data_IF_481542002700
#
_entry.id   IF_481542002700
#
_cell.length_a   1.000
_cell.length_b   1.000
_cell.length_c   1.000
_cell.angle_alpha   90.00
_cell.angle_beta   90.00
_cell.angle_gamma   90.00
#
_symmetry.space_group_name_H-M   'P 1'
#
loop_
_entity.id
_entity.type
_entity.pdbx_description
1 polymer ?
#
# COMPACT_ATOMS: atom_id res chain seq x y z
N UNK A 1 -14.92 -31.55 -0.06
CA UNK A 1 -13.64 -31.40 -0.01
C UNK A 1 -14.02 -29.42 0.19
N UNK A 2 -13.21 -28.81 1.09
CA UNK A 2 -13.29 -27.56 1.48
C UNK A 2 -12.13 -26.59 0.99
N UNK A 3 -12.80 -25.61 0.42
CA UNK A 3 -11.81 -24.62 -0.22
C UNK A 3 -11.28 -23.65 0.43
N UNK A 4 -9.81 -23.79 0.43
CA UNK A 4 -9.29 -23.02 1.60
C UNK A 4 -10.18 -21.41 1.56
N UNK A 5 -10.01 -20.78 2.57
CA UNK A 5 -10.64 -19.42 2.22
C UNK A 5 -9.53 -18.89 1.14
N UNK A 6 -9.19 -17.93 0.16
CA UNK A 6 -8.52 -17.36 -0.64
C UNK A 6 -7.77 -16.36 0.14
N UNK A 7 -6.49 -16.70 1.05
CA UNK A 7 -5.64 -15.78 1.60
C UNK A 7 -5.55 -14.93 0.86
N UNK A 8 -5.69 -13.61 0.83
CA UNK A 8 -5.02 -12.70 0.22
C UNK A 8 -3.14 -12.65 0.15
N UNK A 9 -2.84 -12.37 -1.41
CA UNK A 9 -1.27 -13.01 -0.88
C UNK A 9 -1.21 -11.25 -0.14
N UNK A 10 -0.09 -10.92 0.52
CA UNK A 10 0.39 -10.11 0.93
C UNK A 10 0.94 -9.32 0.05
N UNK A 11 0.65 -8.63 -0.18
CA UNK A 11 1.52 -7.63 -0.76
C UNK A 11 3.39 -6.77 0.02
N UNK A 12 4.13 -7.36 -0.94
CA UNK A 12 5.26 -6.88 -0.56
C UNK A 12 5.80 -5.52 -0.43
N UNK A 13 5.96 -4.55 0.25
CA UNK A 13 6.87 -3.26 -0.23
C UNK A 13 7.76 -3.33 -0.62
N UNK A 14 8.63 -4.02 -0.41
CA UNK A 14 10.29 -4.31 -1.01
C UNK A 14 9.78 -4.36 -2.79
N UNK A 15 8.64 -5.08 -2.83
CA UNK A 15 8.91 -5.81 -4.25
C UNK A 15 7.89 -5.04 -5.14
N UNK A 16 6.82 -4.06 -4.48
CA UNK A 16 6.11 -2.90 -5.21
C UNK A 16 7.39 -1.47 -5.70
N UNK A 17 8.07 -1.09 -4.80
CA UNK A 17 9.45 0.04 -4.60
C UNK A 17 10.55 -0.35 -5.66
N UNK A 18 11.40 -1.59 -5.35
CA UNK A 18 12.64 -2.14 -5.74
C UNK A 18 12.46 -3.63 -7.08
N UNK A 19 10.82 -4.18 -6.68
CA UNK A 19 11.40 -5.23 -8.16
C UNK A 19 11.21 -4.91 -8.65
N UNK A 20 11.04 -5.97 -9.89
CA UNK A 20 10.93 -5.84 -11.66
C UNK A 20 9.57 -5.76 -11.69
N UNK A 21 9.36 -4.78 -12.75
CA UNK A 21 8.10 -4.82 -13.28
C UNK A 21 7.23 -6.19 -13.54
N UNK A 22 7.76 -6.69 -14.22
CA UNK A 22 7.21 -7.71 -14.55
C UNK A 22 6.25 -9.28 -12.92
N UNK A 23 7.06 -8.70 -11.91
CA UNK A 23 6.46 -9.37 -11.05
C UNK A 23 5.65 -8.35 -9.97
N UNK A 24 4.80 -7.47 -10.38
CA UNK A 24 3.76 -6.89 -9.50
C UNK A 24 2.74 -7.54 -9.72
N UNK A 25 3.07 -9.21 -8.85
CA UNK A 25 1.91 -9.66 -9.62
C UNK A 25 0.95 -10.09 -8.51
N UNK A 26 0.79 -9.17 -7.29
CA UNK A 26 0.11 -9.35 -6.19
C UNK A 26 -0.75 -8.26 -6.39
N UNK A 27 -0.74 -7.18 -7.15
CA UNK A 27 -1.14 -5.71 -7.25
C UNK A 27 -2.74 -6.52 -7.47
N UNK A 28 -3.76 -6.30 -7.21
CA UNK A 28 -5.21 -6.47 -7.57
C UNK A 28 -5.18 -5.37 -8.64
N UNK A 29 -6.11 -6.15 -10.26
CA UNK A 29 -6.58 -5.75 -11.33
C UNK A 29 -6.93 -4.40 -11.37
N UNK A 30 -7.60 -3.69 -10.71
CA UNK A 30 -8.40 -2.54 -10.56
C UNK A 30 -7.47 -1.65 -9.90
N UNK A 31 -6.01 -2.21 -9.48
CA UNK A 31 -5.14 -1.39 -9.33
C UNK A 31 -3.96 -0.77 -10.28
N UNK A 32 -3.30 -0.02 -10.03
CA UNK A 32 -2.03 0.46 -10.86
C UNK A 32 -1.24 1.56 -10.12
N UNK A 33 -0.15 0.86 -10.46
CA UNK A 33 0.72 1.36 -9.92
C UNK A 33 2.03 1.51 -10.87
N UNK A 34 2.70 3.22 -10.48
CA UNK A 34 3.51 3.49 -11.71
C UNK A 34 4.71 4.14 -10.69
N UNK A 35 5.99 3.66 -11.35
CA UNK A 35 6.88 4.03 -10.92
C UNK A 35 7.74 4.48 -11.55
N UNK A 36 8.95 5.63 -10.47
CA UNK A 36 10.01 6.56 -11.54
C UNK A 36 11.36 6.21 -10.16
N UNK A 37 12.40 6.00 -10.53
CA UNK A 37 13.30 5.82 -10.03
C UNK A 37 14.22 7.24 -9.77
N UNK A 38 14.10 8.24 -9.02
CA UNK A 38 15.29 9.67 -8.81
C UNK A 38 16.94 8.98 -8.96
N UNK A 39 17.16 8.26 -8.21
CA UNK A 39 18.18 8.04 -7.24
C UNK A 39 18.47 6.45 -6.84
N UNK A 40 19.42 6.07 -6.39
CA UNK A 40 19.52 4.59 -5.58
C UNK A 40 18.86 5.38 -4.12
N UNK A 41 17.96 4.48 -3.88
CA UNK A 41 17.24 4.69 -2.38
C UNK A 41 16.40 5.67 -2.47
N UNK A 42 15.63 6.11 -3.79
CA UNK A 42 14.91 7.08 -3.58
C UNK A 42 14.17 6.56 -4.64
N UNK A 43 12.76 6.66 -4.62
CA UNK A 43 11.79 5.91 -6.16
C UNK A 43 10.34 7.38 -5.45
N UNK A 44 9.85 7.69 -6.77
CA UNK A 44 8.65 8.12 -6.77
C UNK A 44 7.39 7.32 -6.80
N UNK A 45 6.57 6.36 -6.61
CA UNK A 45 5.32 5.36 -7.12
C UNK A 45 3.84 6.18 -6.58
N UNK A 46 2.85 6.12 -7.67
CA UNK A 46 2.13 6.56 -7.92
C UNK A 46 1.09 5.18 -7.92
N UNK A 47 0.12 5.04 -6.88
CA UNK A 47 -0.93 4.44 -6.49
C UNK A 47 -1.86 4.30 -7.16
N UNK A 48 -2.81 4.03 -7.52
CA UNK A 48 -4.44 4.41 -7.78
C UNK A 48 -5.23 3.14 -8.39
N UNK A 49 -6.49 3.28 -7.92
CA UNK A 49 -7.45 2.33 -8.15
C UNK A 49 -8.88 2.54 -7.63
N UNK A 50 -9.64 2.01 -8.52
CA UNK A 50 -11.10 1.96 -8.19
C UNK A 50 -11.60 0.80 -7.44
N UNK A 51 -12.02 1.02 -6.69
CA UNK A 51 -12.89 -0.45 -5.98
C UNK A 51 -14.57 0.00 -5.92
N UNK A 52 -14.96 -0.82 -6.64
CA UNK A 52 -16.12 -1.06 -6.74
C UNK A 52 -16.99 -1.43 -5.06
N UNK A 53 -16.40 -2.03 -4.44
CA UNK A 53 -16.64 -2.68 -3.29
C UNK A 53 -15.53 -1.84 -2.57
N UNK A 54 -15.97 -2.37 -0.80
CA UNK A 54 -15.03 -2.48 0.02
C UNK A 54 -13.99 -3.30 -0.06
N UNK A 55 -12.43 -2.93 -0.09
CA UNK A 55 -11.54 -4.17 0.12
C UNK A 55 -10.02 -3.69 0.58
N UNK A 56 -9.96 -4.80 1.63
CA UNK A 56 -8.56 -4.63 2.55
C UNK A 56 -7.15 -5.41 1.58
N UNK A 57 -6.05 -4.77 1.79
CA UNK A 57 -5.29 -5.16 0.95
C UNK A 57 -4.15 -5.73 2.58
N UNK A 58 -3.43 -6.71 2.39
CA UNK A 58 -2.91 -7.33 3.43
C UNK A 58 -1.30 -6.63 2.68
N UNK A 59 -0.08 -6.17 3.43
CA UNK A 59 0.81 -5.21 3.23
C UNK A 59 1.84 -5.82 4.00
N UNK A 60 3.59 -6.02 3.68
CA UNK A 60 4.17 -6.22 4.52
C UNK A 60 5.66 -5.72 4.03
N UNK A 61 5.69 -4.21 5.05
CA UNK A 61 6.51 -3.37 4.90
C UNK A 61 8.24 -3.85 5.02
N UNK A 62 8.65 -4.93 4.19
CA UNK A 62 10.02 -5.59 4.20
C UNK A 62 11.04 -4.79 3.76
N UNK A 63 10.74 -3.70 3.12
CA UNK A 63 11.62 -2.32 2.80
C UNK A 63 12.27 -1.39 3.69
N UNK A 64 11.14 -1.14 4.93
CA UNK A 64 11.64 -0.05 5.96
C UNK A 64 12.55 0.81 5.47
N UNK A 65 11.81 1.34 4.43
CA UNK A 65 12.19 3.22 4.17
C UNK A 65 11.10 4.28 4.97
N UNK A 66 11.54 5.06 5.02
CA UNK A 66 10.92 6.35 5.26
C UNK A 66 10.14 6.76 4.21
N UNK A 67 8.54 6.92 4.27
CA UNK A 67 7.64 7.27 3.14
C UNK A 67 7.05 8.46 3.43
N UNK A 68 6.56 9.39 2.35
CA UNK A 68 6.33 10.51 2.25
C UNK A 68 4.89 10.82 1.03
N UNK A 69 3.93 10.53 1.88
CA UNK A 69 2.98 10.29 0.93
C UNK A 69 1.80 11.56 0.68
N UNK A 70 1.20 11.54 -0.31
CA UNK A 70 -0.01 12.73 -0.40
C UNK A 70 -1.03 12.17 -0.98
N UNK A 71 -2.28 12.11 -0.32
CA UNK A 71 -3.26 11.60 -0.87
C UNK A 71 -3.92 12.47 -2.00
N UNK A 72 -4.43 12.09 -3.18
CA UNK A 72 -4.73 12.76 -4.35
C UNK A 72 -6.41 12.82 -4.47
N UNK A 73 -6.54 11.58 -4.18
CA UNK A 73 -7.87 11.24 -4.19
C UNK A 73 -8.55 9.98 -3.28
N UNK A 74 -9.73 10.27 -2.99
CA UNK A 74 -10.40 9.25 -1.87
C UNK A 74 -9.59 9.22 -0.44
N UNK A 75 -9.90 8.41 0.41
CA UNK A 75 -9.39 7.91 1.21
C UNK A 75 -9.28 6.59 1.65
N UNK A 76 -8.41 6.24 2.54
CA UNK A 76 -7.47 4.60 3.26
C UNK A 76 -7.80 4.89 4.18
N UNK A 77 -8.21 3.82 4.70
CA UNK A 77 -7.51 2.96 6.58
C UNK A 77 -6.45 2.27 6.41
N UNK A 78 -5.60 2.45 6.74
CA UNK A 78 -4.74 1.79 7.66
C UNK A 78 -4.15 1.37 8.56
N UNK A 79 -4.03 0.17 8.70
CA UNK A 79 -3.91 -0.78 9.99
C UNK A 79 -2.80 -1.23 10.06
N UNK A 80 -2.12 -1.40 11.59
CA UNK A 80 -0.80 -1.89 11.53
C UNK A 80 -1.10 -3.49 12.67
N UNK A 81 -0.74 -4.48 12.48
CA UNK A 81 -1.08 -5.81 13.31
C UNK A 81 0.20 -5.85 14.36
N UNK A 82 -0.47 -6.92 15.09
CA UNK A 82 0.85 -6.83 16.38
C UNK A 82 0.89 -5.87 17.29
N UNK A 83 0.22 -4.98 16.77
CA UNK A 83 0.20 -3.85 18.47
C UNK A 83 -0.70 -4.21 19.23
N UNK A 84 -0.39 -3.76 20.48
CA UNK A 84 -1.17 -3.83 22.16
C UNK A 84 -2.13 -2.57 21.77
N UNK A 85 -2.19 -1.65 21.02
CA UNK A 85 -3.02 -0.67 20.79
C UNK A 85 -3.73 -0.76 19.46
N UNK A 86 -4.89 -0.44 19.36
CA UNK A 86 -5.68 0.01 18.04
C UNK A 86 -4.63 1.05 17.34
N UNK A 87 -4.44 0.64 16.46
CA UNK A 87 -3.33 1.28 16.01
C UNK A 87 -3.88 1.23 13.70
N UNK A 88 -5.06 2.26 14.05
CA UNK A 88 -5.60 2.79 12.60
C UNK A 88 -5.89 4.17 12.45
N UNK A 89 -5.33 4.55 10.96
CA UNK A 89 -5.55 5.41 10.95
C UNK A 89 -6.22 5.76 9.45
N UNK A 90 -6.84 7.29 9.67
CA UNK A 90 -7.58 7.45 8.39
C UNK A 90 -6.63 7.94 7.46
N UNK A 91 -6.19 7.92 5.96
CA UNK A 91 -5.65 8.46 5.03
C UNK A 91 -6.48 9.28 4.33
N UNK A 92 -6.40 10.69 4.41
CA UNK A 92 -7.34 11.71 3.79
C UNK A 92 -7.38 12.25 2.39
N UNK A 93 -7.82 13.16 1.59
CA UNK A 93 -7.24 13.46 0.86
C UNK A 93 -6.92 15.07 0.95
N UNK A 94 -5.91 15.09 0.13
CA UNK A 94 -5.62 16.64 0.54
C UNK A 94 -4.69 16.94 1.77
N UNK A 95 -4.04 15.50 2.44
CA UNK A 95 -3.06 15.70 3.09
C UNK A 95 -1.42 14.93 2.90
N UNK A 96 -0.96 15.24 3.87
CA UNK A 96 0.27 14.58 3.94
C UNK A 96 0.46 13.57 4.42
N UNK A 97 1.98 12.43 4.51
CA UNK A 97 1.66 11.43 5.64
C UNK A 97 3.14 10.90 5.71
N UNK A 98 3.81 10.76 6.65
CA UNK A 98 5.13 10.51 6.86
C UNK A 98 4.85 8.97 7.79
N UNK A 99 5.20 8.16 7.58
CA UNK A 99 5.25 6.86 7.85
C UNK A 99 7.26 6.14 8.00
N UNK A 100 6.72 5.31 9.11
CA UNK A 100 8.36 4.43 9.13
C UNK A 100 7.57 3.07 9.61
N UNK A 101 7.50 2.62 8.73
CA UNK A 101 7.38 0.81 9.57
C UNK A 101 7.48 -0.31 9.65
N UNK A 102 9.46 -0.65 9.96
CA UNK A 102 10.10 -1.40 8.65
C UNK A 102 9.38 -2.63 9.68
N UNK A 103 9.85 -3.54 8.93
CA UNK A 103 9.40 -5.31 9.52
C UNK A 103 7.69 -5.15 9.81
N UNK A 104 7.19 -3.95 9.69
CA UNK A 104 5.52 -4.46 9.90
C UNK A 104 4.65 -4.82 9.15
N UNK A 105 3.79 -5.85 9.54
CA UNK A 105 2.49 -6.14 8.26
C UNK A 105 1.26 -5.83 8.71
N UNK A 106 0.46 -4.73 8.01
CA UNK A 106 -0.92 -3.99 8.53
C UNK A 106 -1.83 -4.18 7.01
N UNK A 107 -2.52 -3.63 6.99
CA UNK A 107 -3.71 -3.79 5.80
C UNK A 107 -4.11 -2.04 5.49
N UNK A 108 -4.66 -2.13 4.81
CA UNK A 108 -4.66 -0.98 3.75
C UNK A 108 -6.25 -1.02 3.39
N UNK A 109 -7.31 -0.48 3.65
CA UNK A 109 -8.42 -0.70 3.46
C UNK A 109 -9.23 0.25 2.56
N UNK A 110 -9.86 0.07 1.03
CA UNK A 110 -10.46 1.00 0.35
C UNK A 110 -12.00 1.21 -0.35
N UNK A 111 -12.45 2.23 -0.87
CA UNK A 111 -13.95 1.64 -1.31
C UNK A 111 -13.86 2.99 -2.40
N UNK A 112 -14.23 2.98 -3.55
CA UNK A 112 -14.13 3.89 -4.32
C UNK A 112 -12.95 4.23 -5.15
N UNK A 113 -12.38 5.35 -5.63
CA UNK A 113 -11.66 6.08 -6.22
C UNK A 113 -10.65 6.03 -4.90
N UNK A 114 -9.35 5.51 -5.35
CA UNK A 114 -8.13 6.39 -4.33
C UNK A 114 -7.13 6.32 -5.49
N UNK A 115 -6.32 7.58 -4.92
CA UNK A 115 -4.80 7.86 -5.60
C UNK A 115 -3.94 8.34 -4.48
N UNK A 116 -2.78 8.06 -4.83
CA UNK A 116 -1.36 8.47 -3.86
C UNK A 116 -0.55 8.76 -4.54
N UNK A 117 0.33 9.40 -4.59
CA UNK A 117 1.60 9.55 -4.60
C UNK A 117 2.82 9.73 -3.24
N UNK A 118 4.01 9.00 -3.72
CA UNK A 118 4.46 8.82 -2.67
C UNK A 118 5.79 8.36 -2.57
N UNK A 119 6.88 9.44 -2.32
CA UNK A 119 7.89 9.31 -1.94
C UNK A 119 9.20 8.54 -1.22
N UNK A 120 9.51 7.28 -1.74
CA UNK A 120 10.21 6.37 -0.55
C UNK A 120 11.51 6.14 -1.11
#
# INVERSE_FOLDING_TARGET
>A
MMESPQTQSEISIHQLVVGKPANDGNIPAQCELLRCSLQEGMDILLWRGHFARPETLQLHDDLGRINFSCILEGTSRFAIQGLRRHTDWELARNRHYITHTPDCRGSASYCGRFESITLS
#
